data_IF_383149904442
#
_entry.id   IF_383149904442
#
_cell.length_a   1.000
_cell.length_b   1.000
_cell.length_c   1.000
_cell.angle_alpha   90.00
_cell.angle_beta   90.00
_cell.angle_gamma   90.00
#
_symmetry.space_group_name_H-M   'P 1'
#
loop_
_entity.id
_entity.type
_entity.pdbx_description
1 polymer ?
#
# COMPACT_ATOMS: atom_id res chain seq x y z
N UNK A 1 -29.74 14.25 -15.83
CA UNK A 1 -29.62 12.72 -15.43
C UNK A 1 -28.39 12.31 -15.84
N UNK A 2 -27.87 12.21 -16.74
CA UNK A 2 -26.66 11.64 -17.52
C UNK A 2 -25.44 11.93 -16.39
N UNK A 3 -25.15 13.17 -16.20
CA UNK A 3 -24.36 14.25 -15.89
C UNK A 3 -24.43 13.81 -13.77
N UNK A 4 -25.58 13.50 -13.69
CA UNK A 4 -25.94 13.10 -12.57
C UNK A 4 -25.21 11.75 -12.03
N UNK A 5 -25.49 11.05 -12.79
CA UNK A 5 -25.05 9.32 -12.73
C UNK A 5 -23.20 9.65 -13.29
N UNK A 6 -22.66 10.19 -14.36
CA UNK A 6 -21.84 10.02 -14.21
C UNK A 6 -20.67 10.45 -12.93
N UNK A 7 -21.23 11.97 -12.52
CA UNK A 7 -20.80 12.39 -11.25
C UNK A 7 -20.49 10.92 -9.64
N UNK A 8 -21.82 10.64 -9.79
CA UNK A 8 -21.63 9.39 -8.87
C UNK A 8 -20.88 8.38 -9.00
N UNK A 9 -21.17 7.31 -10.10
CA UNK A 9 -20.25 6.80 -10.71
C UNK A 9 -18.83 7.17 -10.95
N UNK A 10 -18.24 7.76 -11.18
CA UNK A 10 -17.03 8.43 -10.92
C UNK A 10 -16.48 8.67 -9.72
N UNK A 11 -17.05 9.18 -8.62
CA UNK A 11 -16.56 9.51 -7.39
C UNK A 11 -16.44 8.39 -6.25
N UNK A 12 -17.60 7.07 -6.90
CA UNK A 12 -17.23 5.89 -6.15
C UNK A 12 -16.46 5.28 -7.14
N UNK A 13 -16.50 4.75 -7.93
CA UNK A 13 -15.58 4.44 -8.65
C UNK A 13 -13.98 4.59 -8.61
N UNK A 14 -13.93 5.97 -8.44
CA UNK A 14 -12.76 6.61 -7.88
C UNK A 14 -12.24 6.57 -6.65
N UNK A 15 -13.43 6.70 -5.83
CA UNK A 15 -13.20 6.50 -4.50
C UNK A 15 -12.60 4.74 -3.88
N UNK A 16 -13.00 4.13 -4.65
CA UNK A 16 -12.94 2.56 -4.67
C UNK A 16 -11.90 2.07 -4.91
N UNK A 17 -11.65 2.63 -6.57
CA UNK A 17 -10.30 2.21 -6.88
C UNK A 17 -8.52 2.72 -6.28
N UNK A 18 -9.42 4.21 -5.92
CA UNK A 18 -7.86 4.94 -4.43
C UNK A 18 -7.93 3.94 -3.47
N UNK A 19 -9.15 3.43 -2.53
CA UNK A 19 -9.22 2.49 -1.49
C UNK A 19 -8.20 1.24 -1.42
N UNK A 20 -8.63 0.65 -2.76
CA UNK A 20 -8.29 -0.59 -3.45
C UNK A 20 -6.84 -0.71 -3.68
N UNK A 21 -6.15 0.28 -4.58
CA UNK A 21 -4.92 0.09 -5.30
C UNK A 21 -3.71 0.72 -3.83
N UNK A 22 -3.97 1.51 -3.29
CA UNK A 22 -3.17 2.37 -2.44
C UNK A 22 -2.62 1.60 -1.41
N UNK A 23 -3.11 0.51 -1.13
CA UNK A 23 -2.80 -0.18 -0.08
C UNK A 23 -1.26 -1.35 -0.57
N UNK A 24 -1.32 -1.51 -1.67
CA UNK A 24 -0.29 -2.18 -2.43
C UNK A 24 0.86 -1.64 -2.18
N UNK A 25 0.88 -0.28 -2.28
CA UNK A 25 1.86 0.58 -2.15
C UNK A 25 2.42 1.64 -1.39
N UNK A 26 1.51 1.76 -0.18
CA UNK A 26 1.80 2.93 0.18
C UNK A 26 2.37 2.58 1.75
N UNK A 27 4.00 3.17 1.87
CA UNK A 27 4.30 2.96 2.74
C UNK A 27 5.60 1.88 2.50
N UNK A 28 5.56 1.65 1.29
CA UNK A 28 6.86 0.80 1.11
C UNK A 28 7.92 1.75 0.82
N UNK A 29 9.57 1.56 0.36
CA UNK A 29 10.26 1.83 0.87
C UNK A 29 10.84 2.89 -0.51
N UNK A 30 10.82 4.09 -0.31
CA UNK A 30 11.36 5.04 -1.37
C UNK A 30 12.46 4.60 -1.58
N UNK A 31 13.16 4.65 -2.73
CA UNK A 31 14.34 3.99 -3.52
C UNK A 31 15.35 5.15 -4.02
N UNK A 32 16.32 5.64 -2.71
CA UNK A 32 17.14 6.53 -3.42
C UNK A 32 17.39 6.46 -4.64
N UNK A 33 18.12 8.31 -4.70
CA UNK A 33 17.98 8.16 -6.84
C UNK A 33 19.34 7.69 -7.09
N UNK A 34 20.56 7.44 -6.13
CA UNK A 34 21.91 6.81 -6.58
C UNK A 34 21.66 5.13 -6.01
N UNK A 35 20.73 4.36 -5.90
CA UNK A 35 20.42 3.21 -5.47
C UNK A 35 20.16 2.64 -6.89
N UNK A 36 20.99 1.42 -6.61
CA UNK A 36 21.41 0.73 -8.18
C UNK A 36 20.67 -0.79 -7.36
N UNK A 37 18.95 -1.08 -7.81
CA UNK A 37 18.34 -2.20 -7.84
C UNK A 37 18.00 -2.93 -8.85
N UNK A 38 18.32 -4.28 -9.31
CA UNK A 38 17.77 -5.22 -10.19
C UNK A 38 15.88 -5.39 -9.87
N UNK A 39 15.72 -5.04 -11.63
CA UNK A 39 14.47 -5.44 -12.02
C UNK A 39 13.67 -5.91 -10.76
N UNK A 40 13.99 -7.41 -9.96
CA UNK A 40 13.08 -8.08 -9.57
C UNK A 40 12.63 -7.44 -7.90
N UNK A 41 14.50 -7.00 -7.39
CA UNK A 41 13.95 -6.40 -5.96
C UNK A 41 13.44 -5.18 -6.07
N UNK A 42 13.77 -4.56 -7.09
CA UNK A 42 13.39 -3.16 -7.25
C UNK A 42 11.09 -3.24 -7.21
N UNK A 43 11.10 -3.96 -7.55
CA UNK A 43 9.26 -4.48 -8.27
C UNK A 43 8.47 -5.45 -6.40
N UNK A 44 9.72 -6.34 -6.15
CA UNK A 44 9.49 -6.99 -4.64
C UNK A 44 10.01 -5.83 -3.52
N UNK A 45 10.80 -4.58 -3.94
CA UNK A 45 10.85 -4.05 -2.19
C UNK A 45 10.17 -2.63 -2.55
N UNK A 46 9.37 -1.98 -3.76
CA UNK A 46 8.52 -1.19 -3.80
C UNK A 46 7.45 -1.41 -4.11
N UNK A 47 6.40 -2.21 -3.64
CA UNK A 47 5.30 -2.85 -3.83
C UNK A 47 4.95 -3.90 -2.30
N UNK A 48 3.71 -4.17 -2.38
CA UNK A 48 3.54 -5.73 -1.31
C UNK A 48 2.21 -6.09 -1.95
N UNK A 49 1.56 -7.32 -1.31
CA UNK A 49 0.66 -7.96 -1.42
C UNK A 49 -0.50 -7.74 -0.43
N UNK A 50 -1.70 -8.24 -1.08
CA UNK A 50 -2.70 -8.00 0.43
C UNK A 50 -2.86 -9.56 0.33
N UNK A 51 -3.52 -9.61 1.53
CA UNK A 51 -3.99 -10.99 2.31
C UNK A 51 -5.10 -11.69 2.48
N UNK A 52 -6.31 -12.19 2.27
CA UNK A 52 -7.62 -12.27 2.82
C UNK A 52 -8.54 -13.16 2.47
N UNK A 53 -7.77 -13.66 1.23
CA UNK A 53 -8.04 -14.87 0.40
C UNK A 53 -9.17 -14.25 -0.51
N UNK A 54 -10.08 -15.06 -0.86
CA UNK A 54 -11.21 -14.42 -2.05
C UNK A 54 -11.93 -13.52 -2.02
N UNK A 55 -12.75 -12.88 -0.37
CA UNK A 55 -13.12 -12.17 -0.45
C UNK A 55 -12.30 -10.60 -0.77
N UNK A 56 -10.86 -10.97 -0.56
CA UNK A 56 -9.86 -9.58 -0.85
C UNK A 56 -9.44 -10.03 -2.07
N UNK A 57 -9.34 -11.10 -3.03
CA UNK A 57 -9.21 -10.98 -4.26
C UNK A 57 -10.56 -10.42 -4.77
N UNK A 58 -11.82 -10.76 -4.65
CA UNK A 58 -12.94 -9.98 -5.11
C UNK A 58 -12.80 -8.65 -5.08
N UNK A 59 -12.44 -7.92 -3.80
CA UNK A 59 -13.07 -6.61 -3.21
C UNK A 59 -11.73 -6.09 -4.35
N UNK A 60 -10.19 -6.41 -4.04
CA UNK A 60 -9.34 -5.73 -4.68
C UNK A 60 -9.49 -5.93 -6.31
N UNK A 61 -10.07 -6.64 -6.39
CA UNK A 61 -10.38 -7.21 -8.43
C UNK A 61 -8.93 -7.69 -8.83
N UNK A 62 -8.51 -8.75 -7.71
CA UNK A 62 -7.19 -9.18 -8.07
C UNK A 62 -5.90 -8.86 -8.12
N UNK A 63 -6.01 -7.56 -7.58
CA UNK A 63 -4.73 -6.56 -7.37
C UNK A 63 -4.42 -6.64 -6.37
N UNK A 64 -5.17 -7.42 -5.22
CA UNK A 64 -4.04 -8.22 -4.05
C UNK A 64 -2.98 -8.83 -4.75
N UNK A 65 -2.51 -9.44 -5.71
CA UNK A 65 -0.99 -9.67 -6.24
C UNK A 65 -0.21 -8.77 -7.12
N UNK A 66 -0.20 -7.74 -5.94
CA UNK A 66 0.91 -6.60 -7.34
C UNK A 66 1.63 -6.51 -7.28
N UNK A 67 3.12 -7.58 -6.51
CA UNK A 67 4.08 -7.79 -6.35
C UNK A 67 4.53 -8.73 -8.26
N UNK A 68 3.21 -9.62 -8.03
CA UNK A 68 3.23 -10.20 -9.34
C UNK A 68 3.08 -9.56 -10.27
N UNK A 69 1.96 -8.25 -10.61
CA UNK A 69 1.55 -7.61 -11.44
C UNK A 69 2.64 -6.75 -12.01
N UNK A 70 3.55 -6.56 -11.10
CA UNK A 70 4.60 -5.84 -11.73
C UNK A 70 6.09 -6.49 -12.28
N UNK A 71 5.97 -7.57 -11.68
CA UNK A 71 6.77 -8.65 -12.21
C UNK A 71 6.37 -9.38 -13.84
N UNK A 72 5.60 -9.47 -14.08
CA UNK A 72 4.70 -10.13 -15.18
C UNK A 72 3.50 -9.34 -15.44
N UNK A 73 3.87 -8.18 -16.20
CA UNK A 73 2.24 -7.26 -16.57
C UNK A 73 1.35 -7.74 -17.64
N UNK A 74 1.62 -8.87 -18.27
CA UNK A 74 0.89 -9.18 -19.20
C UNK A 74 0.49 -10.90 -18.90
N UNK A 75 0.41 -11.29 -17.53
CA UNK A 75 0.02 -12.25 -16.89
C UNK A 75 -1.19 -12.14 -16.91
N UNK A 76 -2.36 -12.93 -16.96
CA UNK A 76 -3.74 -12.84 -16.78
C UNK A 76 -3.51 -13.10 -15.08
N UNK A 77 -4.93 -12.16 -15.08
CA UNK A 77 -5.13 -12.19 -13.07
C UNK A 77 -5.33 -13.07 -12.54
N UNK A 78 -6.02 -14.68 -13.15
CA UNK A 78 -6.46 -15.80 -11.90
C UNK A 78 -5.11 -16.58 -12.58
N UNK A 79 -3.91 -15.93 -13.02
CA UNK A 79 -2.54 -17.01 -12.74
C UNK A 79 -1.36 -16.11 -11.60
N UNK A 80 -2.18 -15.02 -11.04
CA UNK A 80 -1.64 -14.06 -10.17
C UNK A 80 -0.79 -14.69 -8.92
N UNK A 81 -2.23 -15.73 -8.50
CA UNK A 81 -2.40 -16.35 -6.80
C UNK A 81 -1.40 -17.68 -7.37
N UNK A 82 -1.06 -18.50 -8.51
CA UNK A 82 -0.19 -19.45 -9.12
C UNK A 82 0.95 -18.52 -9.11
N UNK A 83 1.97 -17.79 -9.21
CA UNK A 83 2.86 -16.95 -9.81
C UNK A 83 3.23 -16.53 -8.20
N UNK A 84 2.60 -16.11 -7.40
CA UNK A 84 2.69 -15.43 -6.14
C UNK A 84 3.52 -16.64 -4.92
N UNK A 85 2.68 -17.94 -5.48
CA UNK A 85 3.80 -19.34 -4.50
C UNK A 85 5.08 -19.12 -5.41
N UNK A 86 5.59 -18.90 -6.03
CA UNK A 86 6.80 -19.23 -6.59
C UNK A 86 7.66 -18.13 -6.50
N UNK A 87 6.98 -16.32 -6.62
CA UNK A 87 7.76 -15.51 -6.33
C UNK A 87 7.68 -15.46 -5.05
N UNK A 88 6.96 -16.42 -3.82
CA UNK A 88 7.50 -16.11 -1.98
C UNK A 88 8.71 -16.79 -2.08
N UNK A 89 8.75 -18.21 -2.79
CA UNK A 89 9.94 -18.85 -3.07
C UNK A 89 11.04 -18.39 -3.34
N UNK A 90 11.13 -17.89 -4.87
CA UNK A 90 12.16 -17.14 -5.09
C UNK A 90 13.17 -15.85 -4.42
N UNK A 91 11.73 -15.29 -3.49
CA UNK A 91 12.29 -14.31 -2.57
C UNK A 91 13.23 -14.95 -1.44
N UNK A 92 12.60 -15.66 -0.95
CA UNK A 92 13.16 -16.45 0.17
C UNK A 92 14.57 -17.16 -0.22
N UNK A 93 14.92 -17.79 -1.23
CA UNK A 93 15.99 -18.28 -1.83
C UNK A 93 17.18 -17.06 -1.82
N UNK A 94 16.83 -15.70 -2.41
CA UNK A 94 17.48 -14.61 -2.66
C UNK A 94 17.45 -13.91 -1.55
N UNK A 95 16.95 -14.01 -0.43
CA UNK A 95 17.01 -13.09 0.99
C UNK A 95 16.21 -11.91 0.48
N UNK A 96 15.06 -11.94 -0.40
CA UNK A 96 14.87 -10.73 -0.73
C UNK A 96 13.53 -10.15 0.25
N UNK A 97 13.02 -9.20 1.12
CA UNK A 97 12.14 -9.08 1.59
C UNK A 97 11.18 -8.99 0.70
N UNK A 98 9.84 -10.23 0.92
CA UNK A 98 8.45 -10.35 0.55
C UNK A 98 7.58 -9.96 1.53
N UNK A 99 6.77 -8.31 0.83
CA UNK A 99 5.93 -7.96 2.31
C UNK A 99 4.44 -7.98 1.57
N UNK A 100 3.91 -8.93 2.83
CA UNK A 100 2.19 -8.76 2.39
C UNK A 100 1.34 -8.75 4.10
N UNK A 101 0.59 -8.05 3.93
CA UNK A 101 -0.44 -7.68 5.04
C UNK A 101 -2.00 -7.61 4.60
N UNK A 102 -2.71 -7.73 5.48
CA UNK A 102 -4.23 -7.14 5.76
C UNK A 102 -4.83 -5.91 5.14
N UNK A 103 -5.63 -5.60 4.46
CA UNK A 103 -6.00 -4.12 3.95
C UNK A 103 -6.79 -3.71 5.25
N UNK A 104 -7.10 -4.15 6.62
CA UNK A 104 -7.13 -3.38 7.47
C UNK A 104 -5.82 -3.15 8.05
N UNK A 105 -4.96 -4.29 8.30
CA UNK A 105 -3.59 -3.73 8.62
C UNK A 105 -2.67 -2.52 7.94
N UNK A 106 -3.00 -2.99 6.68
CA UNK A 106 -2.24 -1.68 6.11
C UNK A 106 -2.59 0.25 5.96
N UNK A 107 -4.13 -0.04 6.54
CA UNK A 107 -4.50 0.99 6.69
C UNK A 107 -4.46 1.49 8.04
N UNK A 108 -4.40 0.52 9.77
CA UNK A 108 -4.39 1.20 10.50
C UNK A 108 -2.69 1.43 10.49
N UNK A 109 -1.60 0.94 9.90
CA UNK A 109 0.01 1.02 10.00
C UNK A 109 -0.24 2.93 9.44
N UNK A 110 -0.80 3.08 8.23
CA UNK A 110 -1.37 4.56 7.70
C UNK A 110 -2.19 5.63 8.55
N UNK A 111 -2.47 5.48 9.34
CA UNK A 111 -3.28 6.31 10.71
C UNK A 111 -2.65 6.18 11.46
N UNK A 112 -1.56 5.01 11.94
CA UNK A 112 -1.11 4.83 13.27
C UNK A 112 0.21 6.11 12.74
N UNK A 113 0.90 5.74 11.63
CA UNK A 113 2.02 6.90 11.15
C UNK A 113 1.37 8.23 11.13
N UNK A 114 0.57 8.63 10.30
CA UNK A 114 0.28 10.02 10.25
C UNK A 114 -0.27 10.58 11.47
N UNK A 115 -1.14 9.58 12.62
CA UNK A 115 -1.06 10.13 14.09
C UNK A 115 0.26 10.48 15.01
N UNK A 116 0.84 9.05 14.21
CA UNK A 116 2.33 9.55 15.46
C UNK A 116 3.43 10.99 14.52
N UNK A 117 3.29 11.21 13.72
CA UNK A 117 3.72 12.39 12.60
C UNK A 117 2.95 14.06 13.11
N UNK A 118 1.87 13.87 13.03
CA UNK A 118 1.07 14.34 12.97
C UNK A 118 0.62 15.30 14.56
N UNK A 119 0.70 14.01 15.34
CA UNK A 119 0.41 14.54 17.09
C UNK A 119 1.77 14.57 17.42
N UNK A 120 3.22 14.01 17.12
CA UNK A 120 4.48 14.54 17.20
C UNK A 120 4.76 15.95 16.60
N UNK A 121 4.50 16.67 15.59
CA UNK A 121 4.48 18.50 15.78
C UNK A 121 3.76 18.39 16.84
N UNK A 122 4.80 19.84 17.08
CA UNK A 122 4.37 20.88 18.22
C UNK A 122 2.65 20.66 17.57
N UNK A 123 1.48 20.99 18.72
CA UNK A 123 0.68 21.69 18.89
C UNK A 123 0.85 23.24 18.09
N UNK A 124 0.42 23.86 17.06
CA UNK A 124 0.46 24.49 16.19
C UNK A 124 -0.12 25.93 17.09
N UNK A 125 -1.10 25.14 18.00
CA UNK A 125 -2.26 26.20 18.47
C UNK A 125 -1.78 25.90 20.09
N UNK A 126 -0.21 25.43 20.20
CA UNK A 126 0.59 25.44 21.80
C UNK A 126 1.04 26.87 22.21
N UNK A 127 0.86 27.89 22.96
CA UNK A 127 1.32 28.79 23.18
C UNK A 127 2.73 28.43 23.70
N UNK A 128 3.99 29.10 22.77
CA UNK A 128 5.72 29.14 23.43
C UNK A 128 5.70 29.25 25.04
N UNK A 129 5.25 30.10 25.27
CA UNK A 129 5.13 31.29 26.83
C UNK A 129 4.62 29.38 27.83
N UNK A 130 3.47 29.38 27.43
CA UNK A 130 2.52 28.04 28.25
C UNK A 130 3.84 26.72 28.06
N UNK A 131 3.79 26.25 27.21
CA UNK A 131 4.98 24.87 26.90
C UNK A 131 6.33 25.04 28.33
N UNK A 132 6.41 26.67 28.08
CA UNK A 132 8.07 26.54 29.01
C UNK A 132 7.71 27.08 30.43
N UNK A 133 6.71 27.33 30.72
CA UNK A 133 6.05 27.42 32.12
C UNK A 133 4.94 26.63 32.90
N UNK A 134 4.93 25.95 32.40
CA UNK A 134 3.71 24.81 32.96
C UNK A 134 4.21 24.13 33.24
N UNK A 135 4.21 23.86 34.62
CA UNK A 135 4.62 22.59 35.54
C UNK A 135 4.17 21.47 35.16
N UNK A 136 4.81 20.36 34.37
CA UNK A 136 4.22 18.93 34.40
C UNK A 136 3.53 18.63 35.81
#
# INVERSE_FOLDING_TARGET
MALAFLGVQLGVFGLYMGATFAPNHKGMPVIDRDAKLDFFSKQVRTSRNISGGWWATWLMGGLNYQVEHHLFPSMPRPHLAKARRLVREQCTRLSVPYTETSIWSSYGTVITYLNRVGLAARDPFECPMTAQYRRR
#
